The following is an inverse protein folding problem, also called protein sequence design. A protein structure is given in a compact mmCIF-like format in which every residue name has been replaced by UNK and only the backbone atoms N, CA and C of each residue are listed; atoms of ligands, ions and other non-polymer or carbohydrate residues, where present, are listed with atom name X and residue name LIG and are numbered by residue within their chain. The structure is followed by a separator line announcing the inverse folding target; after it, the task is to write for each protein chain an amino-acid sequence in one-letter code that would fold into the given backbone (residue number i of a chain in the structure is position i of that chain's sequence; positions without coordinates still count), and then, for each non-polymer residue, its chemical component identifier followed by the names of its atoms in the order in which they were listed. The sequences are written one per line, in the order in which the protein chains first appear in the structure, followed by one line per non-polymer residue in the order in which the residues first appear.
data_IF_984928640777
#
_entry.id   IF_984928640777
#
_cell.length_a   1.000
_cell.length_b   1.000
_cell.length_c   1.000
_cell.angle_alpha   90.00
_cell.angle_beta   90.00
_cell.angle_gamma   90.00
#
_symmetry.space_group_name_H-M   'P 1'
#
loop_
_entity.id
_entity.type
_entity.pdbx_description
1 polymer ?
#
# COMPACT_ATOMS: atom_id res chain seq x y z
N UNK A 1 -21.63 8.62 58.96
CA UNK A 1 -20.52 9.55 59.95
C UNK A 1 -20.19 9.18 58.23
N UNK A 2 -19.65 10.15 57.57
CA UNK A 2 -17.90 10.45 56.62
C UNK A 2 -17.07 10.17 57.61
N UNK A 3 -16.03 9.52 56.91
CA UNK A 3 -14.81 9.31 57.20
C UNK A 3 -13.87 10.59 56.90
N UNK A 4 -13.04 11.43 57.17
CA UNK A 4 -12.52 12.18 56.50
C UNK A 4 -11.26 11.47 55.28
N UNK A 5 -10.92 10.69 55.79
CA UNK A 5 -10.48 10.01 54.48
C UNK A 5 -11.46 9.69 53.30
N UNK A 6 -12.60 9.50 53.40
CA UNK A 6 -13.73 9.27 52.20
C UNK A 6 -13.76 11.24 51.76
N UNK A 7 -13.51 11.95 52.18
CA UNK A 7 -13.90 13.51 51.70
C UNK A 7 -12.53 13.77 51.32
N UNK A 8 -11.52 13.19 51.72
CA UNK A 8 -10.19 13.61 51.06
C UNK A 8 -10.06 12.96 49.77
N UNK A 9 -10.18 11.88 49.63
CA UNK A 9 -10.34 11.09 48.55
C UNK A 9 -10.93 11.25 47.65
N UNK A 10 -12.63 11.90 48.07
CA UNK A 10 -12.86 12.62 46.85
C UNK A 10 -12.50 14.07 46.35
N UNK A 11 -11.99 14.57 47.26
CA UNK A 11 -11.21 16.24 47.19
C UNK A 11 -10.17 15.98 46.17
N UNK A 12 -8.94 15.32 46.25
CA UNK A 12 -8.18 14.83 45.54
C UNK A 12 -9.11 14.28 43.86
N UNK A 13 -9.65 13.38 43.62
CA UNK A 13 -10.41 12.96 42.20
C UNK A 13 -11.07 14.27 42.01
N UNK A 14 -11.66 15.19 42.76
CA UNK A 14 -12.37 16.75 41.94
C UNK A 14 -11.12 17.31 41.50
N UNK A 15 -10.01 16.89 42.11
CA UNK A 15 -8.60 17.95 41.73
C UNK A 15 -8.02 17.59 40.37
N UNK A 16 -7.96 16.29 40.46
CA UNK A 16 -7.67 15.42 39.09
C UNK A 16 -8.76 14.85 37.84
N UNK A 17 -9.82 16.00 37.88
CA UNK A 17 -11.05 15.74 36.76
C UNK A 17 -11.61 14.19 36.95
N UNK A 18 -11.13 13.14 38.28
CA UNK A 18 -12.14 12.29 38.40
C UNK A 18 -12.88 12.37 38.92
N UNK A 19 -13.84 10.95 38.42
CA UNK A 19 -15.32 10.66 39.40
C UNK A 19 -15.09 10.53 41.06
N UNK A 20 -15.28 11.57 41.54
CA UNK A 20 -15.22 11.45 42.85
C UNK A 20 -15.90 10.12 43.88
N UNK A 21 -16.84 9.85 43.38
CA UNK A 21 -17.84 8.58 43.99
C UNK A 21 -19.00 9.21 45.26
N UNK A 22 -18.49 10.78 45.28
CA UNK A 22 -19.55 11.26 46.43
C UNK A 22 -19.89 12.38 46.17
N UNK A 23 -21.44 12.90 46.66
CA UNK A 23 -21.68 13.83 45.82
C UNK A 23 -21.29 15.32 46.26
N UNK A 24 -21.16 16.39 45.49
CA UNK A 24 -20.40 17.53 45.57
C UNK A 24 -20.95 18.40 46.80
N UNK A 25 -22.15 18.41 46.84
CA UNK A 25 -22.95 19.15 48.00
C UNK A 25 -23.17 18.11 48.99
N UNK A 26 -22.33 17.17 49.55
CA UNK A 26 -22.54 16.49 51.08
C UNK A 26 -20.75 16.51 51.28
N UNK A 27 -20.03 16.80 49.91
CA UNK A 27 -18.58 17.18 50.35
C UNK A 27 -18.39 18.37 50.81
N UNK A 28 -18.92 19.55 49.99
CA UNK A 28 -18.73 21.16 50.20
C UNK A 28 -19.63 20.85 52.04
N UNK A 29 -20.68 20.80 52.66
CA UNK A 29 -21.32 20.72 53.69
C UNK A 29 -20.32 20.31 54.56
N UNK A 30 -19.48 19.11 54.13
CA UNK A 30 -18.57 18.73 55.59
C UNK A 30 -17.04 19.85 55.43
N UNK A 31 -16.62 20.53 54.39
CA UNK A 31 -15.89 21.07 54.61
C UNK A 31 -15.91 22.74 54.85
N UNK A 32 -17.47 22.72 54.76
CA UNK A 32 -17.73 23.88 55.62
C UNK A 32 -17.61 24.19 57.16
N UNK A 33 -16.88 22.87 57.34
CA UNK A 33 -17.31 22.51 59.13
C UNK A 33 -16.50 21.85 59.34
N UNK A 34 -15.66 21.09 58.91
CA UNK A 34 -14.12 20.51 59.41
C UNK A 34 -12.69 21.35 58.70
N UNK A 35 -12.10 21.98 60.04
CA UNK A 35 -10.89 22.57 59.55
C UNK A 35 -9.87 21.27 59.29
N UNK A 36 -9.83 20.04 58.97
CA UNK A 36 -8.98 19.48 58.58
C UNK A 36 -9.00 18.88 57.00
N UNK A 37 -10.16 18.71 56.84
CA UNK A 37 -10.42 18.91 55.33
C UNK A 37 -10.34 20.02 54.47
N UNK A 38 -10.03 20.92 55.39
CA UNK A 38 -10.09 22.89 54.53
C UNK A 38 -8.23 22.76 54.53
N UNK A 39 -7.58 22.20 55.66
CA UNK A 39 -6.26 22.29 55.87
C UNK A 39 -5.41 21.40 53.91
N UNK A 40 -6.12 20.56 54.07
CA UNK A 40 -5.72 19.27 53.11
C UNK A 40 -6.22 19.48 51.96
N UNK A 41 -7.03 20.71 51.42
CA UNK A 41 -7.23 20.94 50.74
C UNK A 41 -6.61 22.52 49.84
N UNK A 42 -5.66 22.74 51.13
CA UNK A 42 -5.50 24.59 50.59
C UNK A 42 -3.63 23.41 50.53
N UNK A 43 -3.36 22.40 51.35
CA UNK A 43 -1.97 21.73 50.66
C UNK A 43 -2.03 21.01 49.76
N UNK A 44 -3.05 20.29 48.92
CA UNK A 44 -3.08 19.89 47.74
C UNK A 44 -3.48 20.95 46.87
N UNK A 45 -3.88 21.93 46.79
CA UNK A 45 -3.81 23.00 45.36
C UNK A 45 -2.44 23.48 45.80
N UNK A 46 -1.96 23.75 46.70
CA UNK A 46 -0.34 24.47 46.92
C UNK A 46 0.59 23.22 45.64
N UNK A 47 0.20 21.85 45.97
CA UNK A 47 1.50 20.71 45.37
C UNK A 47 0.81 21.06 44.07
N UNK A 48 -0.67 20.83 43.44
CA UNK A 48 -0.67 20.82 42.15
C UNK A 48 -0.32 22.02 41.78
N UNK A 49 -0.24 23.63 42.62
CA UNK A 49 0.44 24.59 41.74
C UNK A 49 1.80 24.47 41.54
N UNK A 50 2.76 23.89 42.25
CA UNK A 50 4.58 24.04 42.62
C UNK A 50 4.43 22.96 41.18
N UNK A 51 3.59 21.77 40.59
CA UNK A 51 3.69 20.64 39.88
C UNK A 51 3.09 20.91 38.08
N UNK A 52 1.95 21.82 38.31
CA UNK A 52 2.02 22.18 37.09
C UNK A 52 3.06 23.69 36.51
N UNK A 53 3.77 23.17 35.43
CA UNK A 53 5.15 24.52 35.17
C UNK A 53 4.20 25.74 34.96
N UNK A 54 4.57 26.80 36.03
CA UNK A 54 4.22 28.19 36.20
C UNK A 54 4.67 28.86 34.61
N UNK A 55 5.44 28.05 33.53
CA UNK A 55 5.33 28.86 32.38
C UNK A 55 4.97 27.53 31.67
N UNK A 56 3.92 27.19 31.73
CA UNK A 56 2.95 27.02 30.45
C UNK A 56 2.81 28.26 30.11
N UNK A 57 2.76 28.46 28.96
CA UNK A 57 2.59 29.90 28.22
C UNK A 57 1.22 29.32 27.94
N UNK A 58 0.40 30.53 28.00
CA UNK A 58 -1.06 30.59 28.24
C UNK A 58 -1.08 29.72 27.05
N UNK A 59 -1.87 28.62 26.93
CA UNK A 59 -1.72 27.51 25.90
C UNK A 59 -2.65 28.20 24.69
N UNK A 60 -2.55 28.99 24.00
CA UNK A 60 -3.22 29.45 22.69
C UNK A 60 -2.91 28.35 21.88
N UNK A 61 -4.28 27.14 21.54
CA UNK A 61 -3.92 26.04 20.89
C UNK A 61 -2.68 26.66 19.68
N UNK A 62 -1.78 25.39 19.66
CA UNK A 62 -0.29 25.55 18.88
C UNK A 62 -1.48 25.73 17.23
N UNK A 63 -0.62 26.55 16.74
CA UNK A 63 -0.67 27.21 15.49
C UNK A 63 -0.97 25.90 14.61
N UNK A 64 -1.88 25.55 13.66
CA UNK A 64 -2.53 24.62 13.60
C UNK A 64 -1.37 23.60 12.91
N UNK A 65 -0.64 22.68 13.58
CA UNK A 65 0.11 21.90 13.48
C UNK A 65 -0.51 20.32 12.49
N UNK A 66 -1.82 20.76 11.94
CA UNK A 66 -2.10 19.41 11.35
C UNK A 66 -1.14 19.29 9.79
N UNK A 67 -0.49 20.44 9.26
CA UNK A 67 0.22 20.38 8.11
C UNK A 67 1.83 19.86 8.41
N UNK A 68 2.15 20.13 9.22
CA UNK A 68 3.83 19.35 9.88
C UNK A 68 3.52 18.24 10.13
N UNK A 69 2.17 17.38 11.01
CA UNK A 69 1.84 16.62 11.47
C UNK A 69 1.79 15.55 10.08
N UNK A 70 0.67 15.94 9.33
CA UNK A 70 0.72 14.93 7.57
C UNK A 70 1.65 14.89 6.92
N UNK A 71 2.56 15.96 7.01
CA UNK A 71 3.67 16.35 5.92
C UNK A 71 4.89 15.53 6.53
N UNK A 72 5.03 14.96 7.77
CA UNK A 72 5.82 13.64 8.33
C UNK A 72 5.57 12.36 8.23
N UNK A 73 3.96 12.54 8.53
CA UNK A 73 3.42 10.82 7.69
C UNK A 73 3.49 10.67 6.11
N UNK A 74 3.03 12.03 5.60
CA UNK A 74 3.19 11.85 3.89
C UNK A 74 4.63 11.59 3.47
N UNK A 75 5.65 11.57 3.85
CA UNK A 75 6.96 11.80 3.35
C UNK A 75 7.21 9.84 3.55
N UNK A 76 7.01 9.15 4.40
CA UNK A 76 7.45 7.65 4.10
C UNK A 76 6.07 7.13 3.21
N UNK A 77 4.78 7.65 3.32
CA UNK A 77 3.61 6.95 2.42
C UNK A 77 4.19 7.69 0.77
N UNK A 78 4.25 8.48 0.81
CA UNK A 78 4.89 8.98 -0.39
C UNK A 78 6.40 8.53 -1.21
N UNK A 79 7.14 8.12 -0.03
CA UNK A 79 8.36 7.40 -0.51
C UNK A 79 7.43 5.83 -1.18
N UNK A 80 7.05 4.93 -0.38
CA UNK A 80 5.95 4.24 -0.93
C UNK A 80 4.97 3.99 -2.32
N UNK A 81 4.51 4.72 -2.31
CA UNK A 81 3.48 5.75 -3.67
C UNK A 81 4.23 5.32 -4.80
N UNK A 82 5.42 6.71 -3.98
CA UNK A 82 6.51 7.10 -5.51
C UNK A 82 6.95 5.51 -6.24
N UNK A 83 7.60 4.82 -5.36
CA UNK A 83 8.29 3.45 -5.99
C UNK A 83 7.54 2.48 -6.78
N UNK A 84 5.86 2.62 -6.33
CA UNK A 84 4.79 1.95 -6.62
C UNK A 84 4.58 2.76 -8.30
N UNK A 85 4.57 3.43 -8.58
CA UNK A 85 4.12 4.65 -9.37
C UNK A 85 5.21 4.62 -10.10
N UNK A 86 6.47 4.62 -9.75
CA UNK A 86 7.57 4.40 -11.12
C UNK A 86 7.71 2.83 -11.01
N UNK A 87 7.22 2.03 -10.24
CA UNK A 87 7.48 0.36 -10.63
C UNK A 87 6.28 0.14 -11.67
N UNK A 88 5.08 1.08 -11.67
CA UNK A 88 4.20 0.67 -12.87
C UNK A 88 4.67 1.58 -13.64
N UNK A 89 4.82 2.79 -14.06
CA UNK A 89 5.36 3.53 -14.81
C UNK A 89 6.16 2.59 -16.12
N UNK A 90 7.47 2.04 -15.15
CA UNK A 90 8.26 1.44 -16.14
C UNK A 90 7.66 0.27 -16.69
N UNK A 91 6.95 -0.56 -15.96
CA UNK A 91 6.05 -1.69 -16.01
C UNK A 91 5.26 -1.70 -17.66
N UNK A 92 4.43 -0.31 -17.56
CA UNK A 92 3.98 0.17 -18.64
C UNK A 92 4.61 0.97 -19.61
N UNK A 93 5.54 1.75 -19.86
CA UNK A 93 6.58 1.27 -20.56
C UNK A 93 7.05 0.37 -21.51
N UNK A 94 7.55 -0.76 -20.84
CA UNK A 94 7.96 -1.92 -21.09
C UNK A 94 7.05 -2.77 -21.97
N UNK A 95 5.74 -2.72 -21.63
CA UNK A 95 4.95 -3.46 -22.03
C UNK A 95 4.38 -2.89 -23.33
N UNK A 96 4.46 -1.58 -23.15
CA UNK A 96 3.83 -0.78 -24.74
C UNK A 96 5.39 -0.96 -25.78
N UNK A 97 6.15 -1.28 -25.29
CA UNK A 97 7.91 -1.43 -25.89
C UNK A 97 7.49 -2.68 -26.61
N UNK A 98 7.02 -3.74 -25.62
CA UNK A 98 7.33 -5.14 -26.41
C UNK A 98 5.92 -5.37 -26.67
N UNK A 99 4.56 -4.73 -26.90
CA UNK A 99 3.26 -4.14 -28.17
C UNK A 99 3.63 -3.65 -29.45
N UNK A 100 4.88 -2.91 -29.26
CA UNK A 100 5.45 -2.32 -31.06
C UNK A 100 6.25 -3.31 -31.43
N UNK A 101 7.07 -3.76 -30.44
CA UNK A 101 8.25 -5.37 -31.28
C UNK A 101 7.50 -6.51 -31.83
N UNK A 102 6.35 -6.57 -31.18
CA UNK A 102 5.26 -7.57 -31.93
C UNK A 102 4.37 -7.30 -33.21
N UNK A 103 4.14 -6.11 -32.81
CA UNK A 103 3.62 -5.55 -34.29
C UNK A 103 4.83 -4.97 -35.28
N UNK A 104 6.14 -5.04 -35.08
CA UNK A 104 6.88 -4.75 -35.94
C UNK A 104 7.44 -6.13 -36.42
N UNK A 105 7.31 -7.57 -35.76
CA UNK A 105 7.86 -8.35 -36.32
C UNK A 105 6.29 -9.30 -36.78
N UNK A 106 5.12 -8.69 -36.20
CA UNK A 106 3.71 -9.45 -37.42
C UNK A 106 4.12 -9.08 -39.16
N UNK A 107 4.63 -7.55 -39.10
CA UNK A 107 4.63 -6.93 -40.15
C UNK A 107 5.86 -7.51 -41.11
N UNK A 108 7.10 -7.71 -40.43
CA UNK A 108 8.22 -8.31 -40.82
C UNK A 108 7.77 -9.55 -41.16
N UNK A 109 7.16 -10.33 -40.83
CA UNK A 109 6.75 -11.54 -41.31
C UNK A 109 5.45 -11.59 -42.75
N UNK A 110 4.81 -10.40 -42.70
CA UNK A 110 3.91 -10.29 -44.58
C UNK A 110 4.79 -9.63 -45.17
N UNK A 111 5.72 -8.94 -44.72
CA UNK A 111 6.69 -8.18 -45.84
C UNK A 111 7.73 -9.71 -46.55
N UNK A 112 7.89 -10.24 -45.35
CA UNK A 112 9.09 -11.38 -45.84
C UNK A 112 8.00 -12.38 -46.48
N UNK A 113 6.95 -12.86 -45.96
CA UNK A 113 6.16 -14.25 -46.22
C UNK A 113 5.21 -13.91 -46.98
N UNK A 114 5.09 -12.94 -47.64
CA UNK A 114 3.60 -12.88 -49.42
C UNK A 114 2.03 -12.91 -48.33
N UNK A 115 1.68 -13.42 -49.41
CA UNK A 115 0.10 -13.35 -49.66
C UNK A 115 -0.39 -14.89 -49.00
N UNK A 116 0.51 -15.66 -48.61
CA UNK A 116 -0.05 -16.99 -48.22
C UNK A 116 -0.40 -17.03 -46.79
N UNK A 117 -1.73 -17.39 -47.22
CA UNK A 117 -2.66 -17.84 -46.05
C UNK A 117 -2.08 -18.10 -44.66
N UNK A 118 -0.97 -19.30 -44.29
CA UNK A 118 -0.47 -19.47 -43.17
C UNK A 118 0.13 -18.05 -42.48
N UNK A 119 1.06 -17.22 -43.50
CA UNK A 119 1.73 -15.98 -42.93
C UNK A 119 0.70 -15.15 -42.07
N UNK A 120 -0.31 -14.91 -43.08
CA UNK A 120 -1.59 -13.97 -42.95
C UNK A 120 -2.65 -14.37 -41.07
N UNK A 121 -2.56 -15.73 -41.10
CA UNK A 121 -3.05 -16.59 -39.71
C UNK A 121 -1.84 -16.04 -38.55
N UNK A 122 -0.88 -16.30 -38.79
CA UNK A 122 -0.21 -16.37 -37.92
C UNK A 122 0.92 -14.89 -37.93
N UNK A 123 0.71 -13.94 -38.22
CA UNK A 123 0.90 -12.79 -38.51
C UNK A 123 -0.46 -12.06 -37.36
N UNK A 124 -1.98 -12.21 -37.75
CA UNK A 124 -3.13 -12.20 -37.11
C UNK A 124 -2.76 -12.27 -35.52
N UNK A 125 -2.32 -13.41 -35.14
CA UNK A 125 -1.99 -13.88 -33.81
C UNK A 125 -1.11 -12.75 -33.51
N UNK A 126 -0.21 -12.75 -34.13
CA UNK A 126 0.93 -11.72 -33.37
C UNK A 126 0.51 -10.49 -33.01
N UNK A 127 -0.42 -10.02 -33.66
CA UNK A 127 -0.97 -8.48 -33.80
C UNK A 127 -2.15 -8.49 -32.52
N UNK A 128 -2.59 -10.26 -32.33
CA UNK A 128 -3.67 -10.23 -31.22
C UNK A 128 -2.98 -9.78 -29.94
N UNK A 129 -1.72 -10.68 -29.67
CA UNK A 129 -1.19 -10.41 -28.80
C UNK A 129 -0.48 -8.93 -28.26
N UNK A 130 -0.52 -8.17 -29.35
CA UNK A 130 0.17 -6.77 -29.03
C UNK A 130 -0.77 -6.31 -28.77
N UNK A 131 -1.77 -6.41 -29.30
CA UNK A 131 -2.85 -5.81 -28.72
C UNK A 131 -3.25 -6.06 -27.14
N UNK A 132 -3.73 -7.24 -26.55
CA UNK A 132 -3.49 -7.57 -25.40
C UNK A 132 -2.32 -7.11 -24.46
N UNK A 133 -1.25 -6.88 -25.22
CA UNK A 133 -0.13 -6.27 -24.62
C UNK A 133 -0.25 -4.89 -24.05
N UNK A 134 -0.67 -3.85 -25.21
CA UNK A 134 -1.22 -2.52 -25.35
C UNK A 134 -1.92 -2.29 -24.77
N UNK A 135 -3.29 -3.17 -24.41
CA UNK A 135 -4.48 -3.09 -23.56
C UNK A 135 -4.20 -3.40 -21.81
N UNK A 136 -3.26 -4.61 -21.78
CA UNK A 136 -2.80 -4.58 -20.69
C UNK A 136 -1.74 -3.61 -19.73
N UNK A 137 -0.80 -2.16 -20.65
CA UNK A 137 -0.18 -1.23 -20.52
C UNK A 137 -1.82 -0.14 -19.90
N UNK A 138 -2.62 0.20 -20.41
CA UNK A 138 -3.36 0.84 -19.86
C UNK A 138 -4.70 0.10 -18.66
N UNK A 139 -4.73 -1.20 -18.90
CA UNK A 139 -5.84 -1.17 -17.84
C UNK A 139 -4.67 -2.74 -16.95
N UNK A 140 -3.82 -2.46 -15.93
CA UNK A 140 -3.23 -3.71 -15.49
C UNK A 140 -3.78 -4.49 -14.32
N UNK A 141 -5.15 -4.13 -14.23
CA UNK A 141 -6.17 -5.18 -13.66
C UNK A 141 -6.34 -6.64 -14.64
N UNK A 142 -6.38 -6.24 -15.58
CA UNK A 142 -6.64 -7.76 -16.72
C UNK A 142 -4.76 -8.84 -16.96
N UNK A 143 -3.58 -8.06 -16.03
CA UNK A 143 -2.71 -9.00 -16.59
C UNK A 143 -2.95 -10.39 -16.23
N UNK A 144 -3.46 -10.87 -15.25
CA UNK A 144 -3.52 -12.43 -14.87
C UNK A 144 -3.97 -13.11 -16.17
N UNK A 145 -4.96 -12.65 -16.64
CA UNK A 145 -6.24 -13.66 -17.86
C UNK A 145 -4.93 -13.34 -19.22
N UNK A 146 -4.36 -12.20 -19.56
CA UNK A 146 -3.88 -11.85 -20.42
C UNK A 146 -2.22 -13.26 -20.03
N UNK A 147 -1.22 -12.83 -19.18
CA UNK A 147 -0.18 -13.90 -18.53
C UNK A 147 -0.59 -15.31 -18.86
N UNK A 148 -1.90 -15.82 -18.42
CA UNK A 148 -2.36 -17.32 -18.37
C UNK A 148 -2.22 -17.54 -20.04
N UNK A 149 -2.83 -16.08 -21.15
CA UNK A 149 -2.45 -16.98 -22.38
C UNK A 149 -1.46 -16.43 -23.03
N UNK A 150 -0.59 -15.63 -22.64
CA UNK A 150 1.07 -15.44 -23.67
C UNK A 150 1.76 -16.39 -22.46
N UNK A 151 1.56 -16.46 -21.16
CA UNK A 151 2.33 -17.78 -20.33
C UNK A 151 2.37 -18.93 -21.49
N UNK A 152 1.12 -19.28 -21.72
CA UNK A 152 0.83 -21.15 -22.36
C UNK A 152 1.27 -20.71 -23.52
N UNK A 153 0.98 -19.61 -24.67
CA UNK A 153 1.63 -19.69 -25.89
C UNK A 153 3.05 -19.64 -25.74
N UNK A 154 3.79 -18.71 -25.10
CA UNK A 154 5.31 -19.02 -24.88
C UNK A 154 5.65 -20.70 -24.25
N UNK A 155 5.20 -21.24 -23.25
CA UNK A 155 5.70 -22.73 -22.78
C UNK A 155 5.58 -23.41 -24.01
N UNK A 156 4.00 -23.99 -25.06
CA UNK A 156 4.22 -24.30 -26.11
C UNK A 156 4.93 -23.75 -26.95
N UNK A 157 5.65 -23.02 -27.25
CA UNK A 157 6.64 -22.51 -28.02
C UNK A 157 8.24 -23.16 -28.04
N UNK A 158 8.20 -22.89 -26.82
CA UNK A 158 9.67 -23.46 -26.16
C UNK A 158 9.30 -24.93 -26.12
N UNK A 159 8.36 -25.85 -26.17
CA UNK A 159 7.91 -26.76 -26.15
C UNK A 159 8.46 -27.53 -27.45
N UNK A 160 7.97 -26.52 -28.97
CA UNK A 160 8.26 -27.18 -30.02
C UNK A 160 9.31 -27.03 -30.33
N UNK A 161 10.20 -25.46 -30.17
CA UNK A 161 11.27 -25.21 -30.43
C UNK A 161 12.34 -26.62 -29.86
N UNK A 162 12.38 -27.23 -28.74
CA UNK A 162 12.96 -27.99 -28.01
C UNK A 162 12.91 -29.63 -29.33
N UNK A 163 11.62 -29.53 -28.72
CA UNK A 163 11.00 -30.77 -30.26
C UNK A 163 11.65 -30.96 -31.43
N UNK A 164 12.04 -29.40 -32.06
CA UNK A 164 12.80 -29.53 -33.29
C UNK A 164 14.24 -29.36 -33.20
N UNK A 165 15.06 -28.85 -31.83
CA UNK A 165 15.99 -29.04 -32.12
C UNK A 165 16.51 -30.89 -31.76
N UNK A 166 15.49 -31.27 -31.38
CA UNK A 166 15.75 -32.94 -30.47
C UNK A 166 15.62 -33.54 -31.87
N UNK A 167 14.78 -33.56 -32.83
CA UNK A 167 14.27 -34.15 -34.18
C UNK A 167 14.73 -33.95 -35.13
N UNK A 168 15.70 -32.69 -34.94
CA UNK A 168 16.68 -31.84 -36.10
C UNK A 168 15.85 -31.56 -37.48
N UNK A 169 14.76 -31.20 -37.03
CA UNK A 169 13.97 -30.66 -37.87
C UNK A 169 13.73 -29.57 -37.88
N UNK A 170 14.17 -28.68 -38.76
CA UNK A 170 13.67 -27.14 -38.34
C UNK A 170 15.11 -26.23 -38.22
N UNK A 171 14.89 -25.03 -38.17
CA UNK A 171 16.07 -24.02 -38.04
C UNK A 171 15.02 -22.87 -36.72
N UNK A 172 16.32 -23.12 -35.68
CA UNK A 172 15.98 -22.46 -34.66
C UNK A 172 16.30 -20.89 -34.89
N UNK A 173 14.85 -20.73 -34.50
CA UNK A 173 14.37 -19.21 -34.62
C UNK A 173 14.64 -18.30 -33.57
N UNK A 174 15.60 -17.47 -32.90
CA UNK A 174 15.93 -17.31 -31.70
C UNK A 174 14.46 -16.25 -31.16
N UNK A 175 14.15 -15.09 -32.18
CA UNK A 175 12.91 -13.85 -32.10
C UNK A 175 11.70 -14.63 -31.47
N UNK A 176 11.22 -16.24 -31.92
CA UNK A 176 10.45 -17.03 -31.58
C UNK A 176 10.45 -17.33 -30.01
N UNK A 177 11.29 -17.00 -29.13
CA UNK A 177 11.54 -17.87 -28.05
C UNK A 177 11.79 -16.32 -27.15
N UNK A 178 12.45 -15.57 -27.64
CA UNK A 178 13.08 -14.44 -26.70
C UNK A 178 12.25 -13.18 -26.67
N UNK A 179 11.44 -13.13 -27.42
CA UNK A 179 10.19 -11.82 -27.65
C UNK A 179 9.31 -12.52 -26.53
N UNK A 180 8.60 -13.73 -26.58
CA UNK A 180 7.48 -14.21 -25.83
C UNK A 180 7.66 -14.08 -24.53
N UNK A 181 9.14 -14.65 -24.39
CA UNK A 181 9.57 -14.76 -23.23
C UNK A 181 9.92 -13.28 -22.05
N UNK A 182 10.25 -12.51 -22.53
CA UNK A 182 10.42 -10.71 -22.57
C UNK A 182 9.20 -10.67 -22.23
N UNK A 183 8.29 -10.55 -23.45
CA UNK A 183 6.48 -10.21 -22.68
C UNK A 183 6.22 -11.00 -21.88
N UNK A 184 6.27 -12.32 -21.11
CA UNK A 184 5.93 -13.23 -19.98
C UNK A 184 6.76 -12.34 -18.93
N UNK A 185 8.41 -11.96 -18.87
CA UNK A 185 8.77 -11.01 -17.76
C UNK A 185 8.32 -9.72 -17.64
N UNK A 186 7.77 -8.88 -18.47
CA UNK A 186 7.31 -8.48 -18.39
C UNK A 186 5.83 -7.82 -17.58
N UNK A 187 4.83 -8.90 -18.57
CA UNK A 187 3.62 -9.37 -17.75
C UNK A 187 3.56 -9.46 -15.96
N UNK A 188 4.92 -10.54 -15.62
CA UNK A 188 5.14 -10.48 -14.24
C UNK A 188 5.91 -9.73 -13.50
N UNK A 189 6.18 -8.29 -14.03
CA UNK A 189 6.96 -7.75 -13.25
C UNK A 189 5.88 -6.40 -12.84
N UNK A 190 5.02 -5.96 -13.82
CA UNK A 190 4.05 -5.26 -14.05
C UNK A 190 3.17 -5.77 -13.00
N UNK A 191 2.35 -6.91 -13.08
CA UNK A 191 1.80 -7.68 -12.14
C UNK A 191 2.25 -7.53 -10.32
N UNK A 192 3.13 -7.87 -10.03
CA UNK A 192 4.21 -7.59 -9.27
C UNK A 192 4.12 -6.15 -8.27
N UNK A 193 4.30 -5.49 -9.52
CA UNK A 193 4.30 -3.77 -9.13
C UNK A 193 2.72 -3.27 -8.96
N UNK A 194 1.61 -3.93 -9.59
CA UNK A 194 0.88 -3.52 -9.50
C UNK A 194 -0.14 -4.36 -8.36
N UNK A 195 -0.02 -5.94 -7.66
CA UNK A 195 -0.62 -6.22 -6.85
C UNK A 195 0.38 -6.38 -5.40
N UNK A 196 1.61 -6.19 -5.49
CA UNK A 196 2.69 -5.96 -4.06
C UNK A 196 2.08 -5.62 -3.43
N UNK A 197 1.62 -4.49 -3.40
CA UNK A 197 1.12 -4.00 -1.75
C UNK A 197 -0.23 -4.76 -1.21
N UNK A 198 -0.95 -4.87 -2.02
CA UNK A 198 -2.06 -5.83 -1.76
C UNK A 198 -1.93 -7.51 -1.17
N UNK A 199 -0.71 -8.03 -1.72
CA UNK A 199 -0.14 -9.88 -1.47
C UNK A 199 0.69 -9.19 0.17
N UNK A 200 1.23 -8.20 0.28
CA UNK A 200 2.30 -8.05 1.85
C UNK A 200 1.01 -7.28 2.93
N UNK A 201 0.04 -6.65 2.37
CA UNK A 201 -1.11 -6.38 2.97
C UNK A 201 -1.71 -7.57 3.62
N UNK A 202 -2.23 -8.47 2.64
CA UNK A 202 -2.71 -9.38 2.82
C UNK A 202 -1.97 -10.66 4.00
N UNK A 203 -0.62 -10.60 3.61
CA UNK A 203 0.42 -11.79 4.12
C UNK A 203 0.51 -10.55 5.73
N UNK A 204 0.40 -9.80 6.02
CA UNK A 204 0.44 -8.97 7.16
C UNK A 204 -0.53 -8.79 8.08
N UNK A 205 -1.85 -9.38 7.48
CA UNK A 205 -3.01 -9.51 8.12
C UNK A 205 -3.00 -11.29 8.62
N UNK A 206 -3.03 -12.07 7.72
CA UNK A 206 -2.54 -13.55 7.98
C UNK A 206 -1.48 -13.30 9.29
N UNK A 207 -0.80 -12.91 9.30
CA UNK A 207 0.45 -12.87 10.61
C UNK A 207 0.00 -12.10 11.63
N UNK A 208 -1.17 -11.90 11.83
CA UNK A 208 -1.94 -11.00 13.05
C UNK A 208 -1.02 -9.32 13.54
N UNK A 209 -0.08 -8.55 13.02
CA UNK A 209 0.16 -7.86 12.51
C UNK A 209 -0.21 -6.81 11.71
N UNK A 210 -1.66 -5.66 12.38
CA UNK A 210 -1.71 -5.11 11.91
C UNK A 210 -1.09 -3.43 12.45
N UNK A 211 -0.85 -2.57 11.69
CA UNK A 211 -0.64 -1.31 11.83
C UNK A 211 -1.06 -0.69 10.58
#
# INVERSE_FOLDING_TARGET
MLSHEEVQAALSARIDGEPAGLDDAVVDAHLASCDECQAFLDQALVLSHEFVPQERPAMAPPQDLSEVILASVDDEWRKLSQRRAFGLAIGRTLLFAMAVAWVLWAISLIVAGGEEPVVASSASVRLGVALALAFTAWKPRQIPGVLLIVGSMFTFTVGFAVRDAVLGAGEFEPAAVFIPFVSVIALVWTWFADRGGEVRRAWRILGANPL
#
